data_IF_401643153099
#
_entry.id   IF_401643153099
#
_cell.length_a   1.000
_cell.length_b   1.000
_cell.length_c   1.000
_cell.angle_alpha   90.00
_cell.angle_beta   90.00
_cell.angle_gamma   90.00
#
_symmetry.space_group_name_H-M   'P 1'
#
loop_
_entity.id
_entity.type
_entity.pdbx_description
1 polymer ?
#
# COMPACT_ATOMS: atom_id res chain seq x y z
N UNK A 1 12.05 2.77 3.35
CA UNK A 1 11.04 2.60 4.13
C UNK A 1 9.47 3.54 3.32
N UNK A 2 8.72 2.91 3.12
CA UNK A 2 7.45 3.51 2.45
C UNK A 2 6.89 4.78 2.18
N UNK A 3 7.26 5.66 2.74
CA UNK A 3 7.01 7.21 2.83
C UNK A 3 8.59 7.69 2.13
N UNK A 4 9.90 7.14 2.31
CA UNK A 4 11.06 7.19 1.20
C UNK A 4 10.07 6.89 -0.07
N UNK A 5 9.94 5.94 -0.47
CA UNK A 5 8.93 5.87 -2.03
C UNK A 5 7.61 6.47 -2.08
N UNK A 6 7.03 7.19 -1.13
CA UNK A 6 6.28 8.28 -1.60
C UNK A 6 6.97 9.53 -1.88
N UNK A 7 7.82 9.69 -1.22
CA UNK A 7 8.38 11.23 -1.47
C UNK A 7 9.28 10.81 -2.94
N UNK A 8 9.50 10.02 -3.55
CA UNK A 8 10.50 9.64 -4.24
C UNK A 8 9.33 9.78 -5.87
N UNK A 9 8.30 9.30 -5.63
CA UNK A 9 7.47 9.20 -6.75
C UNK A 9 6.84 10.80 -6.90
N UNK A 10 6.66 11.29 -5.36
CA UNK A 10 6.48 13.11 -5.26
C UNK A 10 7.46 14.15 -6.10
N UNK A 11 8.37 13.65 -6.42
CA UNK A 11 9.49 14.42 -6.68
C UNK A 11 9.83 14.00 -7.92
N UNK A 12 9.65 12.80 -8.86
CA UNK A 12 9.95 12.50 -10.08
C UNK A 12 8.68 12.07 -11.16
N UNK A 13 7.03 12.52 -10.24
CA UNK A 13 6.18 12.18 -11.07
C UNK A 13 4.87 12.97 -10.36
N UNK A 14 5.36 13.79 -9.61
CA UNK A 14 4.14 14.35 -8.57
C UNK A 14 3.51 13.49 -8.20
N UNK A 15 2.50 14.13 -7.58
CA UNK A 15 1.44 13.52 -6.35
C UNK A 15 0.77 12.26 -6.72
N UNK A 16 0.61 11.43 -6.46
CA UNK A 16 -0.23 10.15 -6.61
C UNK A 16 -1.52 10.24 -6.12
N UNK A 17 -2.15 9.97 -7.42
CA UNK A 17 -3.98 10.37 -7.33
C UNK A 17 -4.04 9.07 -7.13
N UNK A 18 -3.70 7.78 -7.21
CA UNK A 18 -3.83 6.44 -6.97
C UNK A 18 -3.19 5.62 -5.91
N UNK A 19 -3.64 4.63 -5.65
CA UNK A 19 -2.83 3.21 -4.92
C UNK A 19 -3.56 1.94 -5.09
N UNK A 20 -2.17 1.28 -5.37
CA UNK A 20 -2.92 -0.35 -5.58
C UNK A 20 -2.09 -1.04 -5.05
N UNK A 21 -2.99 -1.43 -3.81
CA UNK A 21 -2.12 -2.02 -2.95
C UNK A 21 -2.23 -3.62 -3.61
N UNK A 22 -1.55 -4.17 -4.25
CA UNK A 22 -1.76 -5.07 -5.21
C UNK A 22 -0.46 -6.20 -4.70
N UNK A 23 0.25 -5.50 -3.74
CA UNK A 23 1.26 -6.75 -3.43
C UNK A 23 0.78 -7.71 -2.77
N UNK A 24 0.83 -9.01 -2.53
CA UNK A 24 0.32 -10.08 -1.73
C UNK A 24 1.14 -11.40 -2.28
N UNK A 25 1.11 -12.49 -1.08
CA UNK A 25 1.72 -13.57 -1.43
C UNK A 25 0.78 -14.31 -0.36
N UNK A 26 0.52 -15.30 -0.90
CA UNK A 26 -0.37 -16.74 -0.62
C UNK A 26 0.37 -18.15 -0.73
N UNK A 27 1.62 -18.27 -0.18
CA UNK A 27 2.12 -19.82 0.36
C UNK A 27 1.09 -20.98 1.09
N UNK A 28 1.18 -21.98 0.29
CA UNK A 28 0.26 -23.44 0.50
C UNK A 28 0.83 -24.12 1.02
N UNK A 29 0.16 -24.64 2.39
CA UNK A 29 0.36 -26.07 2.82
C UNK A 29 -0.92 -26.24 3.68
N UNK A 30 -0.94 -27.78 4.22
CA UNK A 30 -1.73 -28.03 5.21
C UNK A 30 -1.78 -27.42 6.40
N UNK A 31 -3.11 -27.41 6.48
CA UNK A 31 -3.28 -26.55 8.17
C UNK A 31 -2.52 -26.67 9.56
N UNK A 32 -2.34 -28.76 9.35
CA UNK A 32 -2.15 -29.24 10.70
C UNK A 32 0.13 -29.33 10.21
N UNK A 33 0.06 -29.11 8.77
CA UNK A 33 1.53 -28.88 8.66
C UNK A 33 2.08 -27.27 9.77
N UNK A 34 1.41 -26.38 10.34
CA UNK A 34 1.69 -25.48 11.35
C UNK A 34 3.00 -24.56 10.49
N UNK A 35 2.46 -24.34 9.50
CA UNK A 35 3.54 -23.44 8.86
C UNK A 35 3.47 -21.69 9.03
N UNK A 36 3.62 -21.58 10.75
CA UNK A 36 3.14 -20.25 11.02
C UNK A 36 4.51 -19.14 10.20
N UNK A 37 5.45 -19.48 10.29
CA UNK A 37 6.65 -18.49 9.42
C UNK A 37 5.88 -18.13 7.99
N UNK A 38 5.12 -18.99 7.62
CA UNK A 38 4.48 -18.26 5.61
C UNK A 38 3.16 -17.48 6.30
N UNK A 39 2.56 -17.61 7.71
CA UNK A 39 1.51 -17.50 7.67
C UNK A 39 1.73 -15.46 8.08
N UNK A 40 2.92 -15.71 9.01
CA UNK A 40 3.58 -14.42 9.35
C UNK A 40 4.06 -13.17 8.36
N UNK A 41 4.89 -14.34 7.29
CA UNK A 41 4.81 -14.04 5.69
C UNK A 41 3.66 -12.57 4.80
N UNK A 42 2.64 -13.61 5.26
CA UNK A 42 1.65 -13.20 4.92
C UNK A 42 1.00 -11.73 5.34
N UNK A 43 0.64 -11.86 6.81
CA UNK A 43 0.36 -10.88 7.29
C UNK A 43 1.53 -9.57 7.69
N UNK A 44 2.80 -10.65 7.14
CA UNK A 44 3.94 -9.15 6.88
C UNK A 44 3.70 -8.22 5.51
N UNK A 45 3.58 -9.23 4.49
CA UNK A 45 2.81 -8.46 3.04
C UNK A 45 1.46 -7.90 2.61
N UNK A 46 0.57 -8.83 2.97
CA UNK A 46 -0.89 -8.31 2.66
C UNK A 46 -1.77 -7.79 3.37
N UNK A 47 -1.11 -7.25 4.85
CA UNK A 47 -1.36 -6.36 5.58
C UNK A 47 -0.69 -5.82 6.49
N UNK A 48 0.54 -6.04 6.83
CA UNK A 48 1.21 -4.81 7.22
C UNK A 48 2.00 -3.58 6.37
N UNK A 49 2.41 -4.37 5.52
CA UNK A 49 2.94 -4.06 4.12
C UNK A 49 1.89 -2.77 3.60
N UNK A 50 0.63 -3.38 2.83
CA UNK A 50 -0.28 -2.62 2.80
C UNK A 50 -0.89 -1.43 3.37
N UNK A 51 -0.77 -1.93 4.99
CA UNK A 51 -1.44 -0.21 6.26
C UNK A 51 -0.06 0.45 5.74
N UNK A 52 1.16 0.15 5.51
CA UNK A 52 2.22 1.01 5.57
C UNK A 52 2.28 2.05 4.32
N UNK A 53 1.92 1.12 3.28
CA UNK A 53 1.59 2.13 2.11
C UNK A 53 0.63 2.96 2.13
N UNK A 54 -0.68 2.65 2.69
CA UNK A 54 -1.76 3.57 2.89
C UNK A 54 -1.03 4.60 3.89
N UNK A 55 -0.31 4.73 4.57
CA UNK A 55 0.08 5.79 5.90
C UNK A 55 0.58 6.41 5.32
N UNK A 56 1.79 5.74 4.02
CA UNK A 56 3.03 6.65 3.31
C UNK A 56 1.94 7.41 2.09
N UNK A 57 0.85 7.03 1.48
CA UNK A 57 0.48 7.69 0.28
C UNK A 57 -0.83 8.17 0.97
N UNK A 58 -1.33 8.04 1.80
CA UNK A 58 -3.03 8.82 2.20
C UNK A 58 -2.93 10.47 2.25
N UNK A 59 -1.99 11.23 2.19
CA UNK A 59 -1.80 12.96 1.77
C UNK A 59 -1.76 12.75 0.82
N UNK A 60 -1.22 12.24 -0.09
CA UNK A 60 -1.21 12.68 -1.57
C UNK A 60 -2.88 12.14 -2.34
N UNK A 61 -3.35 11.00 -1.58
CA UNK A 61 -4.81 10.72 -2.05
C UNK A 61 -5.87 11.47 -1.57
N UNK A 62 -5.90 12.25 -0.12
CA UNK A 62 -6.44 13.49 0.17
C UNK A 62 -6.71 14.25 -0.43
N UNK A 63 -4.99 15.01 -0.97
CA UNK A 63 -4.81 16.01 -1.76
C UNK A 63 -5.59 15.80 -3.45
N UNK A 64 -5.31 15.05 -3.57
CA UNK A 64 -6.21 14.61 -5.23
C UNK A 64 -7.75 14.40 -5.18
N UNK A 65 -8.39 13.69 -3.86
CA UNK A 65 -9.38 14.17 -4.16
C UNK A 65 -9.98 15.34 -3.93
N UNK A 66 -9.38 16.19 -3.03
CA UNK A 66 -9.66 17.77 -2.97
C UNK A 66 -10.19 18.61 -3.96
N UNK A 67 -8.69 18.25 -4.93
CA UNK A 67 -8.26 18.84 -6.23
C UNK A 67 -9.97 18.61 -7.23
N UNK A 68 -10.04 16.95 -6.95
CA UNK A 68 -11.09 16.23 -8.24
C UNK A 68 -12.18 17.11 -7.46
N UNK A 69 -12.71 17.27 -6.16
CA UNK A 69 -14.18 17.16 -5.78
C UNK A 69 -14.44 19.47 -5.93
N UNK A 70 -12.94 20.13 -6.47
CA UNK A 70 -13.08 21.30 -6.61
C UNK A 70 -13.52 21.61 -8.28
N UNK A 71 -13.02 20.06 -9.03
CA UNK A 71 -13.14 20.33 -10.54
C UNK A 71 -15.26 19.82 -10.82
N UNK A 72 -15.50 21.05 -10.25
CA UNK A 72 -17.18 20.83 -11.19
C UNK A 72 -16.82 20.87 -12.63
N UNK A 73 -17.74 19.81 -13.58
CA UNK A 73 -17.90 19.80 -14.41
C UNK A 73 -18.44 20.58 -15.56
#
# INVERSE_FOLDING_TARGET
>A
MMRAAAAEVEAELGRADLLFNNAGVMPAAPIDELATDDWQRMIDVNMTGLMNAIGAFMPHLVASAAERASRTW
#
